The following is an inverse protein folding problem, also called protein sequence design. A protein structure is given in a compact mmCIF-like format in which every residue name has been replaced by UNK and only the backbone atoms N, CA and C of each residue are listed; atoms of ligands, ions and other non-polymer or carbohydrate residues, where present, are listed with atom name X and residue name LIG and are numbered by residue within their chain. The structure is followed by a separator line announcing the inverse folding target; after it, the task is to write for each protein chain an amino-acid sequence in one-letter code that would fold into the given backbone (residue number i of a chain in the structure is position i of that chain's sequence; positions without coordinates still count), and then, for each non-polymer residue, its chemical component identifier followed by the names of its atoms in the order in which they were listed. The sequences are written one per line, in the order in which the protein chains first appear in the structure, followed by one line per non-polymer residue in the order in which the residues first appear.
data_IF_294474159641
#
_entry.id   IF_294474159641
#
_cell.length_a   1.000
_cell.length_b   1.000
_cell.length_c   1.000
_cell.angle_alpha   90.00
_cell.angle_beta   90.00
_cell.angle_gamma   90.00
#
_symmetry.space_group_name_H-M   'P 1'
#
loop_
_entity.id
_entity.type
_entity.pdbx_description
1 polymer ?
#
# COMPACT_ATOMS: atom_id res chain seq x y z
N UNK A 1 25.27 9.34 -6.60
CA UNK A 1 24.16 8.56 -5.85
C UNK A 1 23.79 7.69 -6.41
N UNK A 2 23.76 7.55 -8.01
CA UNK A 2 23.53 6.39 -8.65
C UNK A 2 24.22 5.57 -10.14
N UNK A 3 26.01 5.80 -10.01
CA UNK A 3 26.75 5.59 -10.92
C UNK A 3 26.56 4.23 -11.41
N UNK A 4 26.54 3.43 -9.98
CA UNK A 4 26.63 1.68 -9.91
C UNK A 4 25.42 1.16 -10.51
N UNK A 5 24.17 1.84 -10.59
CA UNK A 5 22.78 1.33 -10.64
C UNK A 5 22.59 0.64 -11.99
N UNK A 6 21.73 -0.31 -11.84
CA UNK A 6 21.44 -1.19 -12.80
C UNK A 6 20.52 -0.06 -13.82
N UNK A 7 20.43 -0.46 -15.30
CA UNK A 7 18.97 0.36 -15.90
C UNK A 7 17.47 -0.14 -15.41
N UNK A 8 17.34 -1.16 -14.61
CA UNK A 8 16.58 -1.57 -14.08
C UNK A 8 15.89 -1.33 -12.53
N UNK A 9 16.97 -1.05 -11.72
CA UNK A 9 17.34 -0.44 -10.34
C UNK A 9 16.70 0.90 -10.76
N UNK A 10 17.05 1.78 -11.49
CA UNK A 10 17.12 3.43 -11.58
C UNK A 10 15.56 3.76 -12.23
N UNK A 11 15.04 2.58 -12.77
CA UNK A 11 13.46 2.52 -13.46
C UNK A 11 12.65 2.39 -12.01
N UNK A 12 12.92 1.44 -11.29
CA UNK A 12 11.96 1.05 -10.09
C UNK A 12 12.14 2.56 -9.24
N UNK A 13 13.26 3.00 -8.85
CA UNK A 13 13.58 4.03 -8.05
C UNK A 13 13.13 5.57 -8.53
N UNK A 14 13.08 5.57 -9.72
CA UNK A 14 12.56 6.90 -9.85
C UNK A 14 10.68 6.11 -10.36
N UNK A 15 10.07 5.50 -10.71
CA UNK A 15 8.87 5.24 -10.48
C UNK A 15 7.95 5.35 -8.77
N UNK A 16 8.97 4.59 -8.08
CA UNK A 16 8.74 4.63 -6.87
C UNK A 16 8.62 6.11 -5.77
N UNK A 17 9.98 6.63 -6.07
CA UNK A 17 9.91 8.29 -6.21
C UNK A 17 9.23 9.24 -6.34
N UNK A 18 8.85 8.99 -7.47
CA UNK A 18 7.38 10.10 -8.45
C UNK A 18 5.98 9.91 -7.71
N UNK A 19 5.66 8.01 -7.67
CA UNK A 19 4.78 7.87 -6.96
C UNK A 19 4.40 8.29 -5.38
N UNK A 20 5.92 8.51 -4.63
CA UNK A 20 5.86 8.89 -3.09
C UNK A 20 5.22 10.57 -2.92
N UNK A 21 6.44 11.15 -4.25
CA UNK A 21 5.80 12.55 -4.16
C UNK A 21 4.43 12.80 -4.41
N UNK A 22 3.58 12.45 -5.18
CA UNK A 22 2.54 12.68 -5.49
C UNK A 22 1.81 12.12 -4.39
N UNK A 23 2.01 11.19 -4.26
CA UNK A 23 0.99 10.74 -2.49
C UNK A 23 1.18 11.73 -1.65
N UNK A 24 2.46 12.40 -1.19
CA UNK A 24 3.38 13.06 -0.61
C UNK A 24 2.21 14.20 -0.36
N UNK A 25 2.34 14.87 -1.92
CA UNK A 25 1.25 15.98 -2.24
C UNK A 25 -0.28 15.67 -1.61
N UNK A 26 -0.80 14.85 -1.98
CA UNK A 26 -1.91 14.58 -1.78
C UNK A 26 -2.09 14.50 -0.13
N UNK A 27 -1.53 13.95 0.44
CA UNK A 27 -1.41 13.38 2.14
C UNK A 27 -1.53 15.33 2.80
N UNK A 28 -0.41 16.13 1.94
CA UNK A 28 -0.16 17.19 2.88
C UNK A 28 -1.71 17.76 2.39
N UNK A 29 -2.47 17.99 1.26
CA UNK A 29 -3.14 18.61 0.71
C UNK A 29 -4.74 17.51 1.87
N UNK A 30 -5.06 16.51 2.18
CA UNK A 30 -5.32 15.90 2.95
C UNK A 30 -5.74 16.44 4.05
N UNK A 31 -4.60 16.65 5.06
CA UNK A 31 -4.22 17.40 6.30
C UNK A 31 -4.13 18.85 6.38
N UNK A 32 -3.95 19.47 5.51
CA UNK A 32 -4.20 20.91 5.33
C UNK A 32 -5.73 21.59 5.07
N UNK A 33 -6.56 20.44 4.21
CA UNK A 33 -8.24 20.66 4.69
C UNK A 33 -8.34 20.41 6.00
N UNK A 34 -8.30 19.24 6.48
CA UNK A 34 -9.01 18.60 7.76
C UNK A 34 -8.76 19.76 8.88
N UNK A 35 -7.14 19.77 9.09
CA UNK A 35 -6.64 20.53 10.14
C UNK A 35 -7.13 22.29 10.26
N UNK A 36 -7.28 23.17 8.31
CA UNK A 36 -7.23 24.39 8.57
C UNK A 36 -8.63 24.28 7.76
N UNK A 37 -8.90 24.05 6.92
CA UNK A 37 -10.22 24.38 6.33
C UNK A 37 -11.38 23.73 7.29
N UNK A 38 -11.82 22.41 7.43
CA UNK A 38 -12.43 21.75 7.76
C UNK A 38 -12.56 21.55 9.54
N UNK A 39 -11.34 22.13 10.05
CA UNK A 39 -11.12 21.54 12.01
C UNK A 39 -11.21 20.97 12.50
N UNK A 40 -11.19 19.64 11.54
CA UNK A 40 -11.89 17.93 11.82
C UNK A 40 -11.41 16.80 11.60
N UNK A 41 -9.79 17.03 12.11
CA UNK A 41 -9.16 16.05 11.94
C UNK A 41 -9.96 14.46 12.73
N UNK A 42 -9.31 13.68 12.54
CA UNK A 42 -9.32 12.32 13.40
C UNK A 42 -8.32 11.24 13.30
N UNK A 43 -8.86 10.19 14.06
CA UNK A 43 -7.96 8.98 13.57
C UNK A 43 -7.29 8.55 12.46
N UNK A 44 -8.16 8.47 11.34
CA UNK A 44 -8.12 8.39 9.81
C UNK A 44 -6.93 9.45 9.17
N UNK A 45 -6.40 10.61 9.53
CA UNK A 45 -5.76 11.57 9.62
C UNK A 45 -4.33 10.68 10.54
N UNK A 46 -4.18 10.47 11.19
CA UNK A 46 -2.95 10.24 11.82
C UNK A 46 -2.53 8.63 11.45
N UNK A 47 -3.64 7.53 11.06
CA UNK A 47 -3.31 6.40 10.23
C UNK A 47 -2.57 6.88 8.59
N UNK A 48 -3.24 7.62 8.28
CA UNK A 48 -2.92 8.26 6.49
C UNK A 48 -1.46 8.81 6.70
N UNK A 49 -1.39 9.53 7.75
CA UNK A 49 0.17 10.22 8.05
C UNK A 49 1.54 9.41 8.26
N UNK A 50 1.24 8.01 9.28
CA UNK A 50 1.48 7.05 9.65
C UNK A 50 2.03 6.13 8.12
N UNK A 51 1.06 5.83 7.18
CA UNK A 51 0.80 5.08 5.91
C UNK A 51 2.05 5.91 5.39
N UNK A 52 2.35 7.43 5.07
CA UNK A 52 2.98 8.09 4.70
C UNK A 52 3.91 7.67 4.61
N UNK A 53 4.77 8.13 5.99
CA UNK A 53 6.20 7.09 6.92
C UNK A 53 6.52 5.70 6.15
N UNK A 54 4.79 4.97 6.24
CA UNK A 54 6.20 3.85 6.07
C UNK A 54 5.87 3.64 4.58
N UNK A 55 5.58 4.34 3.52
CA UNK A 55 5.59 4.45 2.06
C UNK A 55 7.40 4.85 1.84
N UNK A 56 7.83 5.82 2.54
CA UNK A 56 8.55 6.71 2.57
C UNK A 56 9.92 5.62 3.33
N UNK A 57 9.64 4.84 4.42
CA UNK A 57 10.72 3.82 4.70
C UNK A 57 10.85 2.92 3.24
N UNK A 58 9.47 2.49 2.90
CA UNK A 58 9.48 1.60 1.77
C UNK A 58 10.53 1.72 0.38
N UNK A 59 10.24 3.29 0.36
CA UNK A 59 10.91 3.61 -0.73
C UNK A 59 12.46 4.02 -0.35
N UNK A 60 12.98 4.25 0.97
CA UNK A 60 14.53 4.36 0.81
C UNK A 60 14.85 2.97 0.95
N UNK A 61 14.79 1.79 1.46
CA UNK A 61 14.81 0.29 1.55
C UNK A 61 15.19 -0.19 -0.15
N UNK A 62 13.84 0.16 -0.61
CA UNK A 62 14.27 -0.34 -2.04
C UNK A 62 15.19 0.64 -3.15
N UNK A 63 14.96 1.74 -2.29
CA UNK A 63 16.59 2.35 -3.17
C UNK A 63 17.72 2.22 -2.57
N UNK A 64 18.24 0.97 -1.21
CA UNK A 64 19.47 0.91 -0.89
C UNK A 64 19.36 -0.96 -1.41
N UNK A 65 18.40 -1.33 -2.16
CA UNK A 65 18.17 -2.60 -2.68
C UNK A 65 18.96 -2.21 -4.13
N UNK A 66 18.70 -1.03 -4.84
CA UNK A 66 19.15 -0.79 -6.20
C UNK A 66 20.64 -0.38 -5.91
N UNK A 67 20.71 0.13 -4.85
CA UNK A 67 22.36 0.73 -4.31
C UNK A 67 23.15 -0.80 -4.54
N UNK A 68 22.72 -1.86 -3.77
CA UNK A 68 23.24 -2.73 -3.46
C UNK A 68 23.26 -4.00 -4.38
N UNK A 69 22.76 -3.69 -5.94
CA UNK A 69 22.22 -4.18 -6.87
C UNK A 69 21.38 -5.16 -7.48
N UNK A 70 19.86 -4.44 -7.16
CA UNK A 70 18.66 -4.86 -7.36
C UNK A 70 18.70 -4.67 -9.16
N UNK A 71 18.14 -5.39 -10.02
CA UNK A 71 17.89 -6.16 -11.15
C UNK A 71 19.19 -6.08 -11.93
N UNK A 72 20.06 -6.29 -11.20
CA UNK A 72 21.87 -7.44 -11.94
C UNK A 72 21.23 -8.72 -11.32
N UNK A 73 22.10 -9.54 -12.52
CA UNK A 73 21.81 -11.06 -12.19
C UNK A 73 22.78 -11.34 -10.65
N UNK A 74 22.34 -12.54 -10.58
CA UNK A 74 22.54 -12.85 -8.63
C UNK A 74 24.18 -13.23 -8.96
N UNK A 75 24.80 -13.76 -10.56
CA UNK A 75 25.83 -14.30 -10.64
C UNK A 75 27.02 -13.20 -10.98
N UNK A 76 26.82 -11.93 -11.15
CA UNK A 76 27.34 -10.73 -11.20
C UNK A 76 27.35 -10.05 -9.73
N UNK A 77 27.09 -10.48 -8.85
CA UNK A 77 27.39 -9.55 -7.56
C UNK A 77 28.22 -10.24 -6.67
N UNK A 78 28.63 -9.27 -5.90
CA UNK A 78 29.57 -9.97 -4.63
C UNK A 78 28.90 -10.58 -3.78
N UNK A 79 29.16 -10.99 -2.64
CA UNK A 79 28.30 -12.16 -2.03
C UNK A 79 28.00 -10.88 -0.57
N UNK A 80 28.85 -10.06 -0.47
CA UNK A 80 27.87 -9.29 0.65
C UNK A 80 26.94 -8.13 -0.34
N UNK A 81 26.64 -8.16 -1.13
CA UNK A 81 25.81 -7.04 -1.89
C UNK A 81 24.52 -7.62 -2.10
N UNK A 82 24.95 -9.42 -2.07
CA UNK A 82 23.74 -10.39 -2.22
C UNK A 82 22.79 -10.50 -0.68
N UNK A 83 23.91 -10.30 0.41
CA UNK A 83 23.56 -10.42 1.47
C UNK A 83 22.87 -9.31 1.86
N UNK A 84 23.32 -7.98 1.62
CA UNK A 84 22.41 -7.07 1.78
C UNK A 84 21.86 -6.73 1.21
N UNK A 85 21.09 -7.09 -0.37
CA UNK A 85 19.49 -6.98 -1.00
C UNK A 85 18.62 -7.91 -0.01
N UNK A 86 19.50 -9.24 0.19
CA UNK A 86 18.03 -9.71 1.17
C UNK A 86 17.54 -9.26 2.46
N UNK A 87 18.35 -9.13 3.14
CA UNK A 87 18.32 -8.11 4.20
C UNK A 87 17.34 -6.80 4.10
N UNK A 88 17.55 -6.13 2.69
CA UNK A 88 16.49 -4.85 2.69
C UNK A 88 15.41 -5.52 1.63
N UNK A 89 15.96 -6.42 1.36
CA UNK A 89 14.03 -7.11 0.61
C UNK A 89 13.10 -8.12 2.22
N UNK A 90 14.24 -8.68 3.30
CA UNK A 90 13.33 -8.81 4.57
C UNK A 90 12.53 -7.43 5.12
N UNK A 91 13.78 -6.85 5.06
CA UNK A 91 12.96 -5.27 5.56
C UNK A 91 11.86 -5.13 4.59
N UNK A 92 11.51 -4.71 3.47
CA UNK A 92 10.46 -4.58 2.20
C UNK A 92 9.54 -4.93 2.61
N UNK A 93 9.60 -6.89 2.92
CA UNK A 93 8.29 -7.39 2.69
C UNK A 93 7.06 -7.09 4.51
N UNK A 94 7.85 -6.89 5.51
CA UNK A 94 6.89 -6.43 6.49
C UNK A 94 6.47 -4.91 6.47
N UNK A 95 7.45 -4.48 6.06
CA UNK A 95 6.96 -2.57 5.80
C UNK A 95 5.80 -2.09 4.62
N UNK A 96 5.68 -3.14 3.90
CA UNK A 96 4.90 -3.20 2.74
C UNK A 96 3.58 -3.12 3.48
N UNK A 97 3.71 -4.74 4.19
CA UNK A 97 2.45 -5.19 4.36
C UNK A 97 1.75 -4.17 5.63
N UNK A 98 2.43 -3.55 6.70
CA UNK A 98 2.26 -2.84 7.49
C UNK A 98 1.11 -1.22 6.70
N UNK A 99 2.30 -0.73 5.86
CA UNK A 99 1.76 0.12 5.08
C UNK A 99 0.31 0.22 4.40
N UNK A 100 -0.19 -1.40 3.80
CA UNK A 100 -0.97 -1.41 2.93
C UNK A 100 -2.30 -1.67 4.38
N UNK A 101 -1.88 -2.27 5.59
CA UNK A 101 -2.89 -2.50 6.47
C UNK A 101 -3.31 -0.78 7.21
N UNK A 102 -2.35 0.02 7.31
CA UNK A 102 -2.73 1.44 8.03
C UNK A 102 -3.40 1.93 7.25
N UNK A 103 -3.21 2.02 5.52
CA UNK A 103 -4.10 2.53 4.84
C UNK A 103 -5.64 1.58 4.85
N UNK A 104 -5.45 0.37 4.92
CA UNK A 104 -7.21 -0.11 4.79
C UNK A 104 -7.73 0.61 6.16
N UNK A 105 -6.73 0.31 7.48
CA UNK A 105 -7.75 0.74 8.73
C UNK A 105 -8.09 2.48 8.63
N UNK A 106 -7.05 3.43 7.79
CA UNK A 106 -7.72 4.51 7.62
C UNK A 106 -9.02 4.94 7.15
N UNK A 107 -9.01 3.85 5.93
CA UNK A 107 -10.35 3.97 4.95
C UNK A 107 -11.29 3.67 5.92
N UNK A 108 -11.29 2.37 6.89
CA UNK A 108 -12.06 1.91 7.27
C UNK A 108 -12.89 2.63 8.56
N UNK A 109 -12.14 3.37 8.99
CA UNK A 109 -11.93 4.23 10.25
C UNK A 109 -12.92 5.76 9.41
N UNK A 110 -12.42 6.30 8.47
CA UNK A 110 -13.19 6.85 7.99
C UNK A 110 -14.72 7.11 6.75
N UNK A 111 -14.62 5.63 6.73
CA UNK A 111 -16.16 4.87 6.61
C UNK A 111 -17.26 4.94 7.51
N UNK A 112 -16.81 4.53 9.03
CA UNK A 112 -17.29 4.62 10.20
C UNK A 112 -17.40 5.60 10.36
N UNK A 113 -16.77 7.12 10.13
CA UNK A 113 -16.94 8.43 10.34
C UNK A 113 -17.81 8.93 9.55
N UNK A 114 -17.93 8.66 8.17
CA UNK A 114 -18.62 9.25 7.23
C UNK A 114 -20.14 8.85 7.29
N UNK A 115 -20.65 7.31 7.81
CA UNK A 115 -21.76 7.00 7.29
C UNK A 115 -22.10 6.79 8.82
N UNK A 116 -23.01 7.59 9.44
CA UNK A 116 -23.86 6.73 11.07
C UNK A 116 -24.37 5.80 10.89
N UNK A 117 -24.57 4.69 10.01
CA UNK A 117 -25.58 3.96 10.12
C UNK A 117 -25.18 2.67 10.67
N UNK A 118 -26.15 1.79 11.92
CA UNK A 118 -25.48 1.15 12.84
C UNK A 118 -25.14 -0.25 12.29
N UNK A 119 -25.66 -0.93 11.41
CA UNK A 119 -25.64 -2.14 10.53
C UNK A 119 -24.02 -1.78 9.51
N UNK A 120 -24.12 -0.97 8.98
CA UNK A 120 -23.16 -0.64 8.66
C UNK A 120 -21.21 -0.25 9.12
N UNK A 121 -21.38 0.27 10.42
CA UNK A 121 -20.59 0.99 11.33
C UNK A 121 -20.35 -0.81 11.78
N UNK A 122 -21.09 -1.92 12.17
CA UNK A 122 -20.66 -3.29 12.53
C UNK A 122 -20.44 -3.79 11.40
N UNK A 123 -20.52 -3.97 10.24
CA UNK A 123 -19.75 -4.20 9.14
C UNK A 123 -18.37 -3.85 9.01
N UNK A 124 -18.20 -3.00 9.34
CA UNK A 124 -16.89 -1.90 9.07
C UNK A 124 -15.68 -2.18 10.21
N UNK A 125 -16.45 -2.72 11.15
CA UNK A 125 -15.71 -3.02 12.20
C UNK A 125 -15.24 -3.93 12.41
N UNK A 126 -16.19 -5.54 11.96
CA UNK A 126 -16.03 -7.08 11.31
C UNK A 126 -14.61 -7.22 10.73
N UNK A 127 -14.77 -6.03 9.59
CA UNK A 127 -14.04 -5.70 8.63
C UNK A 127 -12.52 -5.22 8.85
N UNK A 128 -12.38 -4.34 9.71
CA UNK A 128 -11.16 -3.82 10.74
C UNK A 128 -10.83 -5.26 11.71
N UNK A 129 -11.78 -5.80 12.16
CA UNK A 129 -11.01 -7.10 12.90
C UNK A 129 -10.40 -7.84 12.21
N UNK A 130 -11.05 -8.49 11.24
CA UNK A 130 -10.37 -9.16 10.10
C UNK A 130 -9.17 -8.39 9.35
N UNK A 131 -9.07 -7.17 8.88
CA UNK A 131 -7.73 -6.93 8.58
C UNK A 131 -6.98 -6.54 9.32
N UNK A 132 -7.23 -6.59 10.66
CA UNK A 132 -5.57 -6.62 11.77
C UNK A 132 -5.16 -7.83 12.19
N UNK A 133 -6.43 -8.75 11.92
CA UNK A 133 -6.04 -10.30 12.02
C UNK A 133 -5.14 -10.74 10.94
N UNK A 134 -5.36 -10.66 9.73
CA UNK A 134 -4.70 -10.75 8.50
C UNK A 134 -3.01 -10.37 8.42
N UNK A 135 -3.16 -8.67 8.88
CA UNK A 135 -2.08 -7.91 9.30
C UNK A 135 -1.23 -8.86 10.32
N UNK A 136 -1.68 -9.34 11.58
CA UNK A 136 -0.88 -9.81 12.20
C UNK A 136 -0.35 -11.35 11.81
N UNK A 137 -1.01 -12.25 11.08
CA UNK A 137 -0.48 -13.25 10.23
C UNK A 137 0.98 -13.08 9.26
N UNK A 138 0.30 -11.89 8.36
CA UNK A 138 1.16 -11.61 7.28
C UNK A 138 2.09 -10.65 8.15
N UNK A 139 2.15 -10.02 8.79
CA UNK A 139 3.51 -9.19 9.39
C UNK A 139 4.27 -10.34 10.52
N UNK A 140 3.77 -11.65 11.10
CA UNK A 140 4.57 -11.91 11.67
C UNK A 140 5.09 -13.54 11.29
N UNK A 141 4.27 -13.79 10.21
CA UNK A 141 5.11 -14.82 9.07
C UNK A 141 6.19 -14.32 8.13
N UNK A 142 6.14 -12.72 7.78
CA UNK A 142 7.49 -12.34 6.98
C UNK A 142 8.34 -11.87 7.96
N UNK A 143 8.31 -11.73 9.30
CA UNK A 143 9.41 -11.42 10.45
C UNK A 143 10.19 -12.91 10.95
N UNK A 144 9.36 -13.42 10.85
CA UNK A 144 9.29 -14.83 11.68
C UNK A 144 9.67 -16.02 10.47
N UNK A 145 9.80 -15.64 8.90
CA UNK A 145 9.93 -16.71 8.10
C UNK A 145 10.90 -18.14 8.37
N UNK A 146 12.11 -17.54 8.56
CA UNK A 146 13.14 -18.41 8.63
C UNK A 146 13.36 -18.21 10.65
N UNK A 147 13.76 -19.55 11.22
CA UNK A 147 14.01 -19.63 12.25
C UNK A 147 15.73 -20.05 12.63
N UNK A 148 16.82 -19.92 12.93
CA UNK A 148 16.89 -18.06 13.46
C UNK A 148 16.68 -17.23 12.19
N UNK A 149 15.91 -16.28 12.38
CA UNK A 149 15.68 -14.83 11.35
C UNK A 149 16.77 -15.24 10.44
N UNK A 150 18.02 -14.67 11.13
CA UNK A 150 19.32 -14.22 10.35
C UNK A 150 19.32 -15.72 8.75
N UNK A 151 19.06 -16.99 9.09
CA UNK A 151 18.68 -17.28 8.18
C UNK A 151 18.19 -17.54 6.84
N UNK A 152 17.62 -16.35 7.10
CA UNK A 152 16.96 -15.83 5.44
C UNK A 152 18.47 -15.64 4.81
N UNK A 153 18.94 -14.66 5.34
CA UNK A 153 20.35 -13.94 4.39
C UNK A 153 21.16 -14.68 4.49
N UNK A 154 21.81 -15.60 5.84
CA UNK A 154 23.23 -15.96 5.51
C UNK A 154 22.77 -17.53 6.06
N UNK A 155 22.96 -18.59 4.24
CA UNK A 155 22.99 -19.68 4.43
C UNK A 155 23.83 -20.79 5.36
N UNK A 156 25.08 -19.89 5.82
CA UNK A 156 25.79 -20.63 6.61
C UNK A 156 25.79 -21.44 8.20
N UNK A 157 24.33 -20.15 8.76
CA UNK A 157 23.75 -20.79 10.04
C UNK A 157 23.24 -22.23 9.86
N UNK A 158 23.97 -22.79 11.04
CA UNK A 158 23.53 -24.15 11.72
C UNK A 158 22.76 -24.37 12.10
N UNK A 159 21.74 -25.11 11.49
CA UNK A 159 20.35 -25.80 11.80
C UNK A 159 19.08 -24.49 11.88
N UNK A 160 19.52 -23.78 10.39
CA UNK A 160 18.23 -22.99 10.11
C UNK A 160 16.99 -23.39 9.29
N UNK A 161 15.84 -23.06 9.45
CA UNK A 161 14.81 -23.62 8.46
C UNK A 161 13.69 -22.55 8.40
N UNK A 162 13.48 -22.45 7.27
CA UNK A 162 12.40 -21.71 6.35
C UNK A 162 10.96 -22.14 6.63
N UNK A 163 10.33 -21.28 7.24
CA UNK A 163 9.00 -21.62 6.29
C UNK A 163 8.79 -21.45 5.14
N UNK A 164 7.71 -22.35 4.19
CA UNK A 164 7.37 -22.32 2.72
C UNK A 164 7.16 -20.80 2.37
N UNK A 165 8.12 -19.85 2.03
CA UNK A 165 7.94 -18.55 1.55
C UNK A 165 6.68 -18.43 0.33
N UNK A 166 6.36 -19.61 -0.33
CA UNK A 166 5.22 -19.40 -1.40
C UNK A 166 3.88 -18.86 -0.24
N UNK A 167 4.07 -19.99 0.31
CA UNK A 167 2.56 -19.92 1.38
C UNK A 167 2.29 -19.14 2.11
N UNK A 168 3.14 -18.36 2.58
CA UNK A 168 3.08 -17.19 3.34
C UNK A 168 2.85 -16.23 2.35
N UNK A 169 3.49 -16.03 1.21
CA UNK A 169 3.61 -14.55 0.75
C UNK A 169 2.19 -14.90 0.21
N UNK A 170 1.86 -16.19 -0.49
CA UNK A 170 0.48 -16.10 -1.85
C UNK A 170 -0.65 -16.26 -0.75
N UNK A 171 -0.64 -16.66 0.20
CA UNK A 171 -1.62 -16.56 1.32
C UNK A 171 -2.10 -15.14 1.93
N UNK A 172 -0.95 -14.54 1.86
CA UNK A 172 -0.63 -12.93 2.68
C UNK A 172 -1.61 -12.08 1.07
N UNK A 173 -1.19 -12.47 -0.16
CA UNK A 173 -1.19 -11.99 -0.93
C UNK A 173 -2.69 -11.77 -1.15
N UNK A 174 -3.11 -13.21 -1.59
CA UNK A 174 -4.68 -13.50 -1.44
C UNK A 174 -5.43 -12.78 -0.47
N UNK A 175 -5.42 -13.04 0.47
CA UNK A 175 -6.23 -12.45 2.02
C UNK A 175 -6.05 -10.61 1.51
N UNK A 176 -5.07 -10.19 1.61
CA UNK A 176 -4.76 -8.37 0.95
C UNK A 176 -5.75 -7.83 -0.21
N UNK A 177 -5.52 -8.91 -1.58
CA UNK A 177 -6.62 -8.61 -2.22
C UNK A 177 -7.98 -8.89 -2.00
N UNK A 178 -8.58 -10.17 -1.48
CA UNK A 178 -9.44 -10.23 -0.89
C UNK A 178 -9.80 -8.76 0.02
N UNK A 179 -9.26 -8.69 0.88
CA UNK A 179 -9.51 -7.55 1.70
C UNK A 179 -10.22 -6.52 0.35
N UNK A 180 -9.13 -6.16 -0.13
CA UNK A 180 -9.52 -4.82 -0.93
C UNK A 180 -10.50 -4.87 -1.75
N UNK A 181 -10.96 -6.00 -2.16
CA UNK A 181 -12.65 -6.65 -3.09
C UNK A 181 -13.47 -5.99 -1.77
N UNK A 182 -13.76 -6.30 -0.54
CA UNK A 182 -14.64 -6.50 0.43
C UNK A 182 -14.76 -4.64 0.80
N UNK A 183 -13.71 -4.09 1.25
CA UNK A 183 -13.08 -3.03 1.13
C UNK A 183 -14.00 -1.91 0.46
N UNK A 184 -13.39 -2.09 -1.20
CA UNK A 184 -14.32 -1.29 -2.29
C UNK A 184 -16.03 -1.77 -2.47
N UNK A 185 -16.31 -3.09 -2.09
CA UNK A 185 -18.14 -3.24 -2.46
C UNK A 185 -18.87 -2.61 -1.17
N UNK A 186 -17.88 -2.58 0.11
CA UNK A 186 -18.65 -2.30 1.46
C UNK A 186 -19.87 -1.14 1.65
N UNK A 187 -19.35 0.12 0.68
CA UNK A 187 -20.21 1.58 0.61
C UNK A 187 -21.25 1.23 -0.60
N UNK A 188 -20.97 0.58 -1.70
CA UNK A 188 -21.82 0.26 -2.66
C UNK A 188 -23.06 0.01 -2.24
N UNK A 189 -23.66 -0.54 -1.43
CA UNK A 189 -24.70 -0.69 -0.84
C UNK A 189 -25.26 0.09 -0.33
N UNK A 190 -25.19 1.14 0.59
CA UNK A 190 -25.51 1.75 1.20
C UNK A 190 -25.55 3.17 0.08
N UNK A 191 -24.61 3.53 -0.72
CA UNK A 191 -24.49 4.71 -2.14
C UNK A 191 -25.82 4.59 -2.51
N UNK A 192 -26.16 2.84 -3.01
CA UNK A 192 -27.34 2.73 -4.15
C UNK A 192 -28.63 3.12 -3.38
N UNK A 193 -28.32 3.49 -2.09
CA UNK A 193 -30.29 3.45 -1.42
C UNK A 193 -30.43 5.09 -0.68
N UNK A 194 -28.76 5.87 -0.92
CA UNK A 194 -29.05 7.29 -0.22
C UNK A 194 -29.24 8.25 -1.77
N UNK A 195 -30.12 9.26 -1.80
CA UNK A 195 -30.49 9.78 -2.74
C UNK A 195 -29.29 10.87 -2.80
N UNK A 196 -28.73 10.71 -3.23
CA UNK A 196 -26.71 11.67 -3.46
C UNK A 196 -27.47 12.60 -5.16
N UNK A 197 -26.75 13.07 -4.43
CA UNK A 197 -26.70 14.74 -6.03
C UNK A 197 -26.03 14.04 -7.22
N UNK A 198 -26.03 13.84 -8.37
CA UNK A 198 -25.34 13.88 -9.32
C UNK A 198 -23.67 14.05 -9.61
N UNK A 199 -23.05 15.20 -9.29
CA UNK A 199 -21.96 15.80 -8.98
C UNK A 199 -21.65 14.95 -7.99
N UNK A 200 -22.26 14.72 -6.50
CA UNK A 200 -21.60 14.07 -4.99
C UNK A 200 -21.52 12.43 -5.87
N UNK A 201 -22.48 12.02 -6.82
CA UNK A 201 -22.41 10.55 -7.06
C UNK A 201 -21.50 10.38 -7.91
N UNK A 202 -20.65 11.07 -9.51
CA UNK A 202 -19.05 11.51 -9.83
C UNK A 202 -18.08 11.11 -9.20
N UNK A 203 -17.78 12.18 -7.99
CA UNK A 203 -16.37 11.99 -7.42
C UNK A 203 -16.82 10.77 -6.03
N UNK A 204 -17.70 9.58 -5.97
CA UNK A 204 -17.50 8.60 -5.76
C UNK A 204 -17.13 7.40 -6.56
N UNK A 205 -17.93 7.95 -7.88
CA UNK A 205 -17.21 6.53 -9.21
C UNK A 205 -16.13 6.70 -9.10
N UNK A 206 -15.41 7.91 -9.24
CA UNK A 206 -13.41 8.19 -9.04
C UNK A 206 -13.26 7.97 -8.54
N UNK A 207 -13.72 7.53 -7.31
CA UNK A 207 -13.08 6.97 -5.62
C UNK A 207 -13.07 5.18 -5.85
N UNK A 208 -14.59 4.52 -6.75
CA UNK A 208 -14.47 3.04 -6.97
C UNK A 208 -13.37 2.95 -7.92
N UNK A 209 -13.31 3.81 -9.12
CA UNK A 209 -12.62 3.48 -9.91
C UNK A 209 -11.25 3.19 -9.81
N UNK A 210 -10.50 4.26 -8.55
CA UNK A 210 -9.07 4.03 -7.55
C UNK A 210 -8.95 3.26 -7.32
N UNK A 211 -9.90 2.79 -6.38
CA UNK A 211 -9.91 1.66 -5.32
C UNK A 211 -9.65 0.08 -6.65
N UNK A 212 -10.32 -0.20 -7.57
CA UNK A 212 -10.38 -0.94 -8.72
C UNK A 212 -8.74 -0.68 -9.33
N UNK A 213 -8.53 0.36 -9.20
CA UNK A 213 -7.20 0.20 -9.61
C UNK A 213 -6.33 -0.59 -9.44
N UNK A 214 -5.94 -0.11 -7.56
CA UNK A 214 -5.86 -1.11 -6.47
C UNK A 214 -5.72 -2.79 -6.94
N UNK A 215 -6.69 -3.14 -6.82
CA UNK A 215 -7.24 -4.60 -7.08
C UNK A 215 -6.33 -5.17 -8.29
N UNK A 216 -6.22 -4.02 -9.40
CA UNK A 216 -5.21 -4.57 -11.04
C UNK A 216 -4.14 -4.99 -10.03
N UNK A 217 -3.59 -3.59 -9.77
CA UNK A 217 -2.29 -3.48 -9.41
C UNK A 217 -1.37 -4.77 -8.61
N UNK A 218 -2.87 -5.00 -7.42
CA UNK A 218 -2.42 -6.15 -6.45
C UNK A 218 -2.57 -7.62 -7.48
N UNK A 219 -3.03 -7.75 -8.33
CA UNK A 219 -3.57 -8.80 -9.07
C UNK A 219 -2.13 -8.83 -9.68
N UNK A 220 -1.34 -8.34 -10.46
CA UNK A 220 -0.05 -8.23 -11.58
C UNK A 220 0.69 -8.39 -10.47
N UNK A 221 0.60 -8.10 -9.29
CA UNK A 221 1.88 -8.27 -8.71
C UNK A 221 1.80 -9.54 -7.89
N UNK A 222 0.18 -10.31 -7.48
CA UNK A 222 0.89 -11.86 -7.29
C UNK A 222 1.00 -12.73 -8.70
N UNK A 223 0.99 -12.51 -10.10
CA UNK A 223 1.44 -12.96 -10.51
C UNK A 223 3.70 -12.59 -11.06
N UNK A 224 3.30 -11.68 -10.63
CA UNK A 224 4.99 -11.10 -10.91
C UNK A 224 5.45 -12.08 -9.44
N UNK A 225 4.91 -11.96 -8.19
CA UNK A 225 5.11 -12.99 -7.16
C UNK A 225 5.66 -14.45 -7.15
N UNK A 226 4.46 -14.46 -8.30
CA UNK A 226 4.79 -16.40 -8.59
C UNK A 226 5.58 -16.78 -9.36
N UNK A 227 6.01 -15.78 -10.92
CA UNK A 227 7.25 -15.99 -11.16
C UNK A 227 8.48 -15.92 -10.46
N UNK A 228 8.81 -14.87 -9.42
CA UNK A 228 9.80 -14.71 -8.79
C UNK A 228 10.08 -16.26 -7.81
N UNK A 229 8.84 -16.98 -7.41
CA UNK A 229 9.02 -17.93 -6.70
C UNK A 229 9.70 -19.20 -7.55
N UNK A 230 9.02 -19.36 -8.65
CA UNK A 230 9.66 -20.30 -9.99
C UNK A 230 11.29 -19.72 -10.67
N UNK A 231 11.22 -18.21 -10.88
CA UNK A 231 13.20 -18.03 -10.93
C UNK A 231 14.24 -18.21 -9.97
N UNK A 232 15.05 -18.66 -11.01
CA UNK A 232 16.87 -19.11 -10.31
C UNK A 232 17.06 -17.59 -10.17
N UNK A 233 16.73 -16.55 -10.68
CA UNK A 233 17.54 -15.10 -10.27
C UNK A 233 16.56 -14.22 -9.74
N UNK A 234 16.57 -14.56 -8.21
CA UNK A 234 15.36 -13.26 -7.58
C UNK A 234 15.81 -11.85 -7.52
N UNK A 235 17.01 -11.62 -8.05
CA UNK A 235 17.79 -10.14 -7.59
C UNK A 235 16.89 -9.75 -9.07
N UNK A 236 16.93 -9.96 -9.93
CA UNK A 236 16.79 -9.06 -12.11
C UNK A 236 15.06 -9.31 -11.12
N UNK A 237 14.15 -10.20 -11.51
CA UNK A 237 12.70 -10.57 -11.13
C UNK A 237 12.00 -9.58 -10.09
N UNK A 238 12.87 -8.99 -8.93
CA UNK A 238 12.15 -8.60 -7.81
C UNK A 238 12.21 -6.81 -8.06
N UNK A 239 12.85 -6.34 -9.01
CA UNK A 239 12.74 -5.12 -9.94
C UNK A 239 11.20 -4.79 -9.85
N UNK A 240 10.85 -5.82 -10.83
CA UNK A 240 9.53 -5.59 -10.91
C UNK A 240 8.56 -5.49 -9.85
N UNK A 241 8.71 -6.27 -8.66
CA UNK A 241 7.90 -6.56 -7.52
C UNK A 241 8.10 -5.53 -7.33
N UNK A 242 9.21 -4.48 -6.59
CA UNK A 242 9.32 -3.97 -6.12
C UNK A 242 8.87 -2.57 -6.26
N UNK A 243 8.82 -2.65 -7.87
CA UNK A 243 8.15 -1.49 -8.46
C UNK A 243 6.54 -1.24 -8.22
N UNK A 244 5.70 -3.03 -8.48
CA UNK A 244 4.56 -2.59 -8.61
C UNK A 244 4.23 -2.67 -7.01
N UNK A 245 5.18 -3.11 -5.49
CA UNK A 245 4.82 -2.31 -4.15
C UNK A 245 4.94 -1.18 -3.79
N UNK A 246 5.53 -0.47 -4.29
CA UNK A 246 5.82 0.85 -4.19
C UNK A 246 4.66 1.70 -4.67
N UNK A 247 4.25 1.46 -6.17
CA UNK A 247 3.10 1.94 -6.89
C UNK A 247 1.69 1.70 -5.73
N UNK A 248 1.40 0.35 -5.62
CA UNK A 248 0.16 -0.27 -4.68
C UNK A 248 -0.23 0.76 -3.67
N UNK A 249 1.29 0.78 -2.72
CA UNK A 249 0.76 1.73 -1.75
C UNK A 249 0.52 2.88 -1.29
N UNK A 250 1.51 3.49 -3.14
CA UNK A 250 1.37 5.03 -2.84
C UNK A 250 -0.02 5.58 -3.96
N UNK A 251 -0.72 4.51 -4.34
CA UNK A 251 -2.29 4.61 -4.65
C UNK A 251 -3.19 4.36 -3.73
N UNK A 252 -3.15 3.22 -3.02
CA UNK A 252 -3.90 3.52 -1.88
C UNK A 252 -4.01 4.45 -1.09
N UNK A 253 -2.90 5.08 -0.99
CA UNK A 253 -2.71 6.39 0.07
C UNK A 253 -3.58 7.22 -0.51
N UNK A 254 -3.45 7.92 -1.80
CA UNK A 254 -4.06 8.55 -2.75
C UNK A 254 -5.49 8.58 -2.28
N UNK A 255 -6.21 6.90 -2.86
CA UNK A 255 -7.22 6.72 -2.76
C UNK A 255 -7.92 7.00 -1.18
N UNK A 256 -7.36 6.40 -0.47
CA UNK A 256 -7.42 6.78 1.07
C UNK A 256 -8.03 8.67 1.57
N UNK A 257 -6.84 9.44 0.63
CA UNK A 257 -7.81 10.28 1.06
C UNK A 257 -8.70 11.31 -0.14
N UNK A 258 -8.51 10.61 -0.98
CA UNK A 258 -9.94 11.21 -1.88
C UNK A 258 -11.27 11.80 -1.34
N UNK A 259 -11.99 11.23 -0.43
CA UNK A 259 -12.87 11.25 0.30
C UNK A 259 -12.88 12.17 0.66
N UNK A 260 -11.60 12.63 2.18
CA UNK A 260 -11.85 13.78 2.69
C UNK A 260 -11.40 14.86 1.83
N UNK A 261 -11.03 15.17 0.84
CA UNK A 261 -10.77 16.25 -0.13
C UNK A 261 -12.12 16.84 -0.95
N UNK A 262 -12.89 16.22 -0.43
CA UNK A 262 -14.39 16.54 -1.23
C UNK A 262 -14.19 17.63 -0.82
N UNK A 263 -14.30 18.48 0.67
CA UNK A 263 -14.88 19.86 0.85
C UNK A 263 -13.72 21.05 0.10
N UNK A 264 -12.82 20.60 -0.34
CA UNK A 264 -11.23 21.20 -0.83
C UNK A 264 -11.96 21.75 -2.16
N UNK A 265 -11.94 20.90 -2.67
CA UNK A 265 -12.50 20.36 -4.74
C UNK A 265 -13.71 21.48 -4.36
N UNK A 266 -14.64 21.24 -3.72
CA UNK A 266 -15.89 22.35 -3.47
C UNK A 266 -15.06 23.87 -3.33
N UNK A 267 -14.39 24.09 -2.65
CA UNK A 267 -13.67 25.73 -2.74
C UNK A 267 -12.65 26.18 -3.50
N UNK A 268 -11.92 24.76 -3.94
CA UNK A 268 -10.94 25.30 -5.31
C UNK A 268 -11.80 25.43 -6.71
N UNK A 269 -12.89 24.76 -6.62
CA UNK A 269 -13.31 24.61 -8.03
C UNK A 269 -15.12 24.93 -8.22
N UNK A 270 -15.33 26.49 -7.08
CA UNK A 270 -16.38 26.18 -7.30
C UNK A 270 -17.45 26.53 -8.91
N UNK A 271 -16.80 26.50 -9.64
CA UNK A 271 -17.16 26.83 -11.03
C UNK A 271 -18.02 25.14 -11.17
N UNK A 272 -17.51 24.20 -10.99
CA UNK A 272 -17.92 22.61 -11.03
C UNK A 272 -18.55 21.87 -9.61
N UNK A 273 -18.49 22.75 -8.76
CA UNK A 273 -18.63 22.05 -7.02
C UNK A 273 -20.18 23.05 -6.89
N UNK A 274 -19.88 24.73 -7.46
CA UNK A 274 -21.22 25.51 -7.00
C UNK A 274 -22.76 24.90 -7.49
N UNK A 275 -23.16 24.20 -6.34
CA UNK A 275 -24.98 24.53 -6.62
C UNK A 275 -24.93 24.20 -4.91
N UNK A 276 -24.06 24.32 -3.81
CA UNK A 276 -23.92 23.91 -2.54
C UNK A 276 -24.33 25.73 -1.70
N UNK A 277 -24.68 26.44 -2.45
CA UNK A 277 -25.00 27.68 -1.27
C UNK A 277 -26.88 28.31 -1.31
N UNK A 278 -27.49 27.18 -1.44
CA UNK A 278 -28.97 27.71 -0.95
C UNK A 278 -29.45 26.33 -0.09
N UNK A 279 -29.74 26.92 1.12
CA UNK A 279 -30.42 26.25 2.04
C UNK A 279 -29.35 26.37 3.45
#
# INVERSE_FOLDING_TARGET
MLEDASPAGIRVNTIVLAFTLVAGTVVFLRLFTRLVITRGAGFEDVCIAAAMVLSIALAVVTSEQVMHGLGKHTNELHAEDVTMTLKMFWASLWIYNLALTTIKVAILIQYIRIFPIRHFRCACYAVLCMVIACAAWGIFGNVFLCYPVNFFWDKSVQNGRCMSDYIIWFTTAGLNIGQDVVILFLPIRVIRRLQISRRQKKGLITMFALGASVIVVSTVRLYSLDNLADSNDQTFDNSDQATLSGVEVNVGIICACLPAMRPLFAVMMPKYFSSATAY
#
